data_IF_382288066430
#
_entry.id   IF_382288066430
#
_cell.length_a   1.000
_cell.length_b   1.000
_cell.length_c   1.000
_cell.angle_alpha   90.00
_cell.angle_beta   90.00
_cell.angle_gamma   90.00
#
_symmetry.space_group_name_H-M   'P 1'
#
loop_
_entity.id
_entity.type
_entity.pdbx_description
1 polymer ?
#
# COMPACT_ATOMS: atom_id res chain seq x y z
N UNK A 1 3.93 -36.54 9.99
CA UNK A 1 2.81 -35.36 9.98
C UNK A 1 3.18 -34.32 8.90
N UNK A 2 1.97 -34.43 8.56
CA UNK A 2 1.77 -33.37 7.16
C UNK A 2 2.14 -32.12 7.66
N UNK A 3 3.23 -31.67 7.24
CA UNK A 3 2.91 -29.85 7.00
C UNK A 3 1.89 -29.50 6.57
N UNK A 4 0.88 -28.62 7.58
CA UNK A 4 0.30 -27.48 7.19
C UNK A 4 0.78 -26.62 6.55
N UNK A 5 1.51 -26.67 5.08
CA UNK A 5 1.29 -26.07 3.92
C UNK A 5 0.25 -24.57 4.05
N UNK A 6 -0.13 -23.64 4.44
CA UNK A 6 -1.28 -22.21 4.66
C UNK A 6 -1.41 -22.53 3.15
N UNK A 7 -2.89 -22.20 2.68
CA UNK A 7 -2.91 -21.78 1.59
C UNK A 7 -2.51 -20.82 1.08
N UNK A 8 -2.76 -20.71 -0.41
CA UNK A 8 -2.39 -19.24 -0.74
C UNK A 8 -3.03 -18.38 -0.47
N UNK A 9 -2.54 -17.12 -0.57
CA UNK A 9 -3.85 -15.98 0.22
C UNK A 9 -4.47 -15.79 -0.94
N UNK A 10 -5.73 -15.32 -1.17
CA UNK A 10 -6.87 -14.43 -1.81
C UNK A 10 -6.79 -13.12 -2.31
N UNK A 11 -5.84 -12.80 -1.29
CA UNK A 11 -5.52 -10.88 -1.41
C UNK A 11 -3.90 -10.87 -0.34
N UNK A 12 -3.30 -9.89 -1.31
CA UNK A 12 -1.88 -10.09 -0.83
C UNK A 12 -1.58 -8.16 -1.08
N UNK A 13 -1.26 -7.78 0.37
CA UNK A 13 -1.20 -6.09 -0.30
C UNK A 13 0.50 -6.27 0.19
N UNK A 14 1.34 -5.43 -0.68
CA UNK A 14 2.58 -4.91 -0.21
C UNK A 14 2.83 -3.13 -0.14
N UNK A 15 3.35 -2.57 0.75
CA UNK A 15 3.00 -1.73 1.04
C UNK A 15 4.70 -1.09 1.82
N UNK A 16 5.55 -0.37 0.49
CA UNK A 16 6.32 0.21 0.74
C UNK A 16 6.28 1.94 0.83
N UNK A 17 6.80 2.41 1.95
CA UNK A 17 6.78 3.41 3.18
C UNK A 17 7.87 4.16 3.40
N UNK A 18 7.47 5.19 3.09
CA UNK A 18 9.17 6.13 2.88
C UNK A 18 8.55 6.97 4.32
N UNK A 19 9.98 6.78 5.40
CA UNK A 19 10.15 7.14 6.53
C UNK A 19 11.43 8.15 6.75
N UNK A 20 11.08 9.10 7.21
CA UNK A 20 12.42 9.82 7.57
C UNK A 20 13.09 9.48 8.91
N UNK A 21 12.13 8.69 9.84
CA UNK A 21 13.35 8.67 11.52
C UNK A 21 12.44 8.91 11.99
N UNK A 22 11.65 9.79 11.72
CA UNK A 22 11.62 10.84 13.35
C UNK A 22 10.05 10.17 14.26
N UNK A 23 10.30 9.18 14.27
CA UNK A 23 9.05 8.07 15.03
C UNK A 23 7.63 7.80 14.32
N UNK A 24 6.75 7.79 15.43
CA UNK A 24 5.80 7.25 13.90
C UNK A 24 5.24 8.54 13.18
N UNK A 25 5.47 9.91 12.80
CA UNK A 25 5.22 10.84 12.66
C UNK A 25 6.35 11.06 11.55
N UNK A 26 7.27 10.07 11.10
CA UNK A 26 8.10 10.02 10.59
C UNK A 26 8.15 9.55 8.80
N UNK A 27 6.48 9.02 9.11
CA UNK A 27 6.46 7.98 7.54
C UNK A 27 5.67 9.47 6.79
N UNK A 28 5.93 9.71 5.45
CA UNK A 28 6.14 10.71 4.54
C UNK A 28 5.45 10.25 3.15
N UNK A 29 5.05 8.68 2.80
CA UNK A 29 4.97 8.90 1.53
C UNK A 29 4.63 6.60 1.64
N UNK A 30 3.76 6.41 0.78
CA UNK A 30 3.56 5.16 1.05
C UNK A 30 3.12 4.87 -0.63
N UNK A 31 3.75 3.66 -1.12
CA UNK A 31 2.90 3.33 -2.34
C UNK A 31 2.44 1.57 -1.89
N UNK A 32 0.88 1.02 -2.11
CA UNK A 32 0.56 0.24 -1.34
C UNK A 32 0.38 -0.64 -3.24
N UNK A 33 0.84 -2.08 -3.10
CA UNK A 33 0.11 -3.13 -3.96
C UNK A 33 -0.70 -3.98 -4.13
N UNK A 34 -1.61 -3.99 -4.47
CA UNK A 34 -2.90 -5.45 -4.15
C UNK A 34 -2.32 -6.58 -5.38
N UNK A 35 -3.08 -7.30 -5.01
CA UNK A 35 -2.54 -8.64 -5.56
C UNK A 35 -3.55 -9.84 -5.48
N UNK A 36 -3.73 -10.22 -6.59
CA UNK A 36 -4.96 -11.59 -6.78
C UNK A 36 -3.84 -12.79 -7.09
N UNK A 37 -4.62 -14.17 -6.71
CA UNK A 37 -3.83 -15.20 -6.49
C UNK A 37 -3.31 -15.34 -8.78
N UNK A 38 -4.26 -14.60 -9.23
CA UNK A 38 -3.99 -14.50 -10.94
C UNK A 38 -2.71 -13.62 -11.19
N UNK A 39 -1.89 -12.98 -10.39
CA UNK A 39 -0.90 -12.00 -10.60
C UNK A 39 0.53 -13.10 -10.62
N UNK A 40 0.48 -14.20 -10.58
CA UNK A 40 1.00 -15.07 -10.64
C UNK A 40 2.40 -14.77 -9.79
N UNK A 41 2.23 -14.51 -8.93
CA UNK A 41 3.49 -14.15 -7.55
C UNK A 41 3.37 -14.90 -6.36
N UNK A 42 3.64 -16.14 -5.75
CA UNK A 42 3.66 -16.65 -4.61
C UNK A 42 3.49 -15.65 -3.03
N UNK A 43 3.22 -15.92 -2.37
CA UNK A 43 3.56 -15.19 -1.39
C UNK A 43 5.06 -14.86 -0.74
N UNK A 44 5.87 -16.55 -0.60
CA UNK A 44 7.04 -15.91 -0.28
C UNK A 44 7.95 -15.49 -1.69
N UNK A 45 7.45 -15.93 -2.67
CA UNK A 45 8.78 -14.66 -3.61
C UNK A 45 8.12 -13.61 -3.57
N UNK A 46 6.84 -13.00 -2.93
CA UNK A 46 6.49 -11.39 -3.01
C UNK A 46 6.86 -10.76 -2.15
N UNK A 47 7.36 -11.60 -1.23
CA UNK A 47 8.53 -11.34 0.31
C UNK A 47 9.53 -11.06 -0.02
N UNK A 48 10.45 -12.07 -0.61
CA UNK A 48 11.77 -11.91 -1.11
C UNK A 48 11.92 -11.28 -2.42
N UNK A 49 11.30 -10.97 -3.41
CA UNK A 49 11.41 -9.62 -4.37
C UNK A 49 11.45 -8.67 -3.61
N UNK A 50 10.04 -7.95 -2.75
CA UNK A 50 9.79 -6.71 -2.84
C UNK A 50 10.90 -6.49 -1.22
N UNK A 51 11.85 -7.28 -0.79
CA UNK A 51 13.24 -6.76 -0.08
C UNK A 51 14.24 -6.58 -1.04
N UNK A 52 13.94 -7.19 -2.14
CA UNK A 52 15.19 -6.83 -3.04
C UNK A 52 15.32 -5.23 -3.74
N UNK A 53 13.59 -5.12 -4.07
CA UNK A 53 13.71 -3.50 -4.55
C UNK A 53 13.86 -2.89 -3.38
N UNK A 54 14.18 -2.73 -1.89
CA UNK A 54 14.29 -2.15 -1.08
C UNK A 54 16.17 -2.41 -0.55
N UNK A 55 16.45 -3.06 -0.93
CA UNK A 55 17.73 -3.76 -0.47
C UNK A 55 18.97 -2.99 -1.08
N UNK A 56 18.38 -2.30 -2.10
CA UNK A 56 19.12 -1.16 -2.80
C UNK A 56 19.65 -0.08 -2.31
N UNK A 57 18.73 0.45 -1.03
CA UNK A 57 18.83 1.27 -0.54
C UNK A 57 19.39 1.37 0.74
N UNK A 58 19.86 2.52 1.46
CA UNK A 58 21.66 2.07 2.49
C UNK A 58 20.94 1.49 3.42
N UNK A 59 19.38 1.94 3.69
CA UNK A 59 19.19 2.08 5.00
C UNK A 59 17.82 1.17 5.17
N UNK A 60 17.08 1.13 7.10
CA UNK A 60 16.49 0.20 8.15
C UNK A 60 15.43 0.19 6.80
N UNK A 61 15.40 -1.72 7.30
CA UNK A 61 13.94 -2.52 6.55
C UNK A 61 13.48 -2.86 8.03
N UNK A 62 11.98 -2.60 7.82
CA UNK A 62 10.97 -3.23 8.96
C UNK A 62 10.00 -3.82 8.07
N UNK A 63 9.69 -5.25 8.25
CA UNK A 63 8.79 -5.95 7.62
C UNK A 63 7.97 -6.46 9.05
N UNK A 64 6.49 -6.06 8.36
CA UNK A 64 5.47 -6.15 9.12
C UNK A 64 4.57 -7.17 8.51
N UNK A 65 4.22 -8.24 8.73
CA UNK A 65 3.64 -9.75 8.27
C UNK A 65 2.01 -9.69 8.57
N UNK A 66 1.07 -9.21 8.63
CA UNK A 66 -0.38 -9.90 8.98
C UNK A 66 -0.90 -10.17 7.96
N UNK A 67 -1.40 -11.30 8.66
CA UNK A 67 -2.37 -12.93 8.11
C UNK A 67 -4.10 -12.61 8.80
N UNK A 68 -5.04 -12.48 8.47
CA UNK A 68 -6.34 -12.66 8.69
C UNK A 68 -7.00 -13.64 7.94
N UNK A 69 -7.49 -14.25 8.84
CA UNK A 69 -9.13 -15.42 8.28
C UNK A 69 -10.20 -15.19 8.51
N UNK A 70 -10.65 -14.83 7.73
CA UNK A 70 -12.16 -14.43 7.49
C UNK A 70 -13.12 -15.65 7.75
N UNK A 71 -13.26 -16.16 8.97
CA UNK A 71 -13.94 -17.51 9.45
C UNK A 71 -14.87 -17.74 8.78
N UNK A 72 -16.17 -16.97 8.53
CA UNK A 72 -16.80 -17.30 7.94
C UNK A 72 -17.59 -17.46 5.96
N UNK A 73 -15.94 -16.47 5.67
CA UNK A 73 -15.98 -16.43 4.53
C UNK A 73 -15.04 -17.03 3.57
N UNK A 74 -13.99 -17.30 4.69
CA UNK A 74 -13.25 -18.08 4.13
C UNK A 74 -11.71 -17.28 3.54
N UNK A 75 -12.02 -16.34 3.50
CA UNK A 75 -10.94 -15.33 3.03
C UNK A 75 -9.54 -15.14 3.30
N UNK A 76 -8.80 -15.43 3.03
CA UNK A 76 -6.96 -15.41 3.59
C UNK A 76 -6.55 -14.30 3.25
N UNK A 77 -6.11 -13.21 4.03
CA UNK A 77 -5.56 -12.23 3.48
C UNK A 77 -3.79 -12.30 3.88
N UNK A 78 -2.95 -11.49 2.95
CA UNK A 78 -1.76 -11.31 3.79
C UNK A 78 -1.55 -9.18 3.65
N UNK A 79 -0.77 -9.21 4.17
CA UNK A 79 -0.55 -7.81 4.21
C UNK A 79 1.06 -7.67 4.77
N UNK A 80 2.04 -6.86 3.74
CA UNK A 80 3.70 -6.74 4.20
C UNK A 80 3.48 -5.39 4.14
N UNK A 81 3.89 -4.73 4.64
CA UNK A 81 4.72 -3.51 5.21
C UNK A 81 6.13 -3.44 5.11
N UNK A 82 6.91 -2.74 4.28
CA UNK A 82 8.25 -2.77 3.97
C UNK A 82 8.23 -0.62 3.85
N UNK A 83 8.63 -0.73 5.22
CA UNK A 83 9.54 0.54 6.12
C UNK A 83 10.82 0.99 5.29
N UNK A 84 10.99 1.88 4.46
CA UNK A 84 12.59 2.23 3.94
C UNK A 84 12.84 3.71 4.67
N UNK A 85 14.02 4.29 4.79
CA UNK A 85 14.26 5.66 5.39
C UNK A 85 15.15 6.35 3.85
N UNK A 86 14.00 7.28 3.68
CA UNK A 86 13.71 8.22 2.26
C UNK A 86 14.31 9.80 2.85
N UNK A 87 15.67 9.57 3.44
CA UNK A 87 16.98 10.75 3.73
C UNK A 87 17.40 11.34 2.06
N UNK A 88 18.02 12.16 2.26
CA UNK A 88 18.83 13.27 1.18
C UNK A 88 19.96 12.06 0.94
N UNK A 89 19.88 11.95 -0.32
CA UNK A 89 20.55 10.63 -1.29
C UNK A 89 19.86 9.14 -1.29
N UNK A 90 18.95 8.58 -0.76
CA UNK A 90 17.45 7.76 -1.51
C UNK A 90 17.42 8.08 -2.71
N UNK A 91 17.77 6.95 -3.84
CA UNK A 91 17.29 7.01 -5.34
C UNK A 91 16.35 6.31 -5.45
N UNK A 92 15.40 6.01 -4.37
CA UNK A 92 14.64 4.97 -4.38
C UNK A 92 12.91 5.71 -4.37
N UNK A 93 12.68 6.22 -5.71
CA UNK A 93 11.46 6.80 -5.35
C UNK A 93 9.82 5.59 -5.99
N UNK A 94 8.66 6.54 -5.49
CA UNK A 94 7.47 5.50 -5.92
C UNK A 94 7.33 4.88 -7.13
N UNK A 95 8.24 5.68 -7.90
CA UNK A 95 8.11 5.49 -9.74
C UNK A 95 8.83 4.00 -9.65
N UNK A 96 10.16 4.15 -9.29
CA UNK A 96 11.20 3.20 -9.58
C UNK A 96 10.63 1.90 -8.47
N UNK A 97 9.97 1.88 -7.55
CA UNK A 97 9.12 1.26 -6.73
C UNK A 97 7.72 0.28 -7.85
N UNK A 98 7.06 1.38 -8.27
CA UNK A 98 6.33 0.60 -9.07
C UNK A 98 6.81 0.30 -10.31
N UNK A 99 7.48 0.69 -11.19
CA UNK A 99 8.51 0.33 -12.03
C UNK A 99 9.22 -1.29 -12.29
N UNK A 100 9.35 -1.32 -10.86
CA UNK A 100 10.43 -2.77 -10.10
C UNK A 100 9.03 -3.85 -10.55
N UNK A 101 7.96 -3.40 -9.49
CA UNK A 101 6.64 -3.83 -9.31
C UNK A 101 6.12 -4.45 -10.60
N UNK A 102 6.01 -3.65 -11.60
CA UNK A 102 5.18 -4.12 -13.08
C UNK A 102 6.03 -4.87 -13.73
N UNK A 103 7.50 -5.19 -13.25
CA UNK A 103 7.83 -5.74 -14.05
C UNK A 103 8.07 -7.45 -13.48
N UNK A 104 7.59 -7.44 -12.43
CA UNK A 104 7.41 -8.51 -11.72
C UNK A 104 6.17 -9.21 -11.69
N UNK A 105 4.57 -8.79 -11.95
CA UNK A 105 3.82 -8.81 -12.00
C UNK A 105 2.85 -9.07 -13.29
N UNK A 106 2.55 -9.94 -13.07
CA UNK A 106 1.31 -10.14 -15.00
C UNK A 106 0.45 -9.19 -14.50
N UNK A 107 -0.06 -8.97 -15.87
CA UNK A 107 -1.07 -7.99 -16.54
C UNK A 107 -1.83 -8.93 -15.84
N UNK A 108 -3.05 -8.47 -14.94
CA UNK A 108 -4.39 -8.73 -14.64
C UNK A 108 -5.09 -9.53 -15.54
N UNK A 109 -5.11 -10.59 -15.75
CA UNK A 109 -6.00 -12.00 -16.22
C UNK A 109 -7.64 -11.72 -15.97
N UNK A 110 -7.69 -11.43 -14.91
CA UNK A 110 -8.71 -11.58 -14.41
C UNK A 110 -9.33 -9.86 -13.19
N UNK A 111 -10.19 -10.05 -13.31
CA UNK A 111 -11.08 -8.88 -12.48
C UNK A 111 -10.45 -9.26 -11.07
N UNK A 112 -9.96 -8.10 -10.39
CA UNK A 112 -9.39 -7.71 -8.87
C UNK A 112 -10.81 -8.24 -8.15
N UNK A 113 -10.53 -8.75 -6.69
CA UNK A 113 -11.53 -9.42 -5.67
C UNK A 113 -12.33 -7.86 -5.72
N UNK A 114 -13.31 -8.16 -5.11
CA UNK A 114 -14.21 -7.02 -4.55
C UNK A 114 -13.91 -5.88 -3.79
N UNK A 115 -12.91 -6.46 -2.82
CA UNK A 115 -12.16 -6.51 -1.52
C UNK A 115 -11.47 -4.91 -2.20
N UNK A 116 -10.74 -4.87 -3.42
CA UNK A 116 -9.62 -4.10 -3.79
C UNK A 116 -10.06 -3.11 -5.41
N UNK A 117 -11.67 -3.04 -5.10
CA UNK A 117 -12.35 -2.58 -6.53
C UNK A 117 -11.79 -0.84 -6.03
N UNK A 118 -11.48 -0.11 -7.06
CA UNK A 118 -11.75 1.36 -7.23
C UNK A 118 -12.59 1.34 -8.39
N UNK A 119 -13.89 0.79 -8.77
CA UNK A 119 -14.40 1.04 -9.54
C UNK A 119 -15.60 1.89 -9.59
N UNK A 120 -15.87 2.52 -7.99
CA UNK A 120 -16.26 3.23 -7.60
C UNK A 120 -16.16 3.89 -6.32
N UNK A 121 -16.62 5.52 -6.06
CA UNK A 121 -16.22 6.28 -5.44
C UNK A 121 -16.21 6.20 -3.81
N UNK A 122 -16.79 5.07 -3.23
CA UNK A 122 -17.16 4.43 -2.52
C UNK A 122 -16.01 3.27 -2.11
N UNK A 123 -15.61 2.13 -2.96
CA UNK A 123 -15.15 1.07 -3.12
C UNK A 123 -13.19 1.77 -2.82
N UNK A 124 -13.14 2.50 -3.83
CA UNK A 124 -12.18 3.37 -3.83
C UNK A 124 -11.79 4.55 -2.69
N UNK A 125 -12.71 5.02 -1.79
CA UNK A 125 -12.54 5.82 -0.85
C UNK A 125 -12.09 4.61 0.55
N UNK A 126 -12.96 3.27 0.37
CA UNK A 126 -12.17 2.65 1.43
C UNK A 126 -10.89 1.94 1.47
N UNK A 127 -10.60 1.49 0.51
CA UNK A 127 -9.32 1.31 -0.04
C UNK A 127 -7.98 2.34 0.25
N UNK A 128 -8.40 3.58 0.24
CA UNK A 128 -7.93 4.63 0.10
C UNK A 128 -7.39 4.64 2.13
N UNK A 129 -8.63 4.70 2.41
CA UNK A 129 -9.07 4.60 3.76
C UNK A 129 -8.01 3.21 4.85
N UNK A 130 -8.29 1.99 4.16
CA UNK A 130 -7.08 0.95 4.36
C UNK A 130 -5.98 0.92 4.38
N UNK A 131 -5.32 2.19 3.45
CA UNK A 131 -3.84 2.35 2.85
C UNK A 131 -3.43 3.54 4.46
N UNK A 132 -4.38 4.47 5.03
CA UNK A 132 -4.06 5.39 5.61
C UNK A 132 -4.02 4.62 7.14
N UNK A 133 -5.04 3.92 7.11
CA UNK A 133 -4.28 2.95 8.64
C UNK A 133 -3.87 2.25 8.90
N UNK A 134 -3.45 1.25 6.98
CA UNK A 134 -2.12 0.35 8.12
C UNK A 134 -0.66 1.43 7.90
N UNK A 135 -0.43 1.84 6.87
CA UNK A 135 0.62 2.65 6.57
C UNK A 135 0.65 4.11 7.33
N UNK A 136 0.09 4.72 7.81
CA UNK A 136 0.23 5.93 8.83
C UNK A 136 -0.34 5.49 9.92
N UNK A 137 -1.25 4.53 10.48
CA UNK A 137 -1.79 4.13 11.86
C UNK A 137 -2.99 5.62 11.72
N UNK A 138 -3.32 5.54 11.21
CA UNK A 138 -4.64 6.60 10.77
C UNK A 138 -6.25 6.01 10.48
N UNK A 139 -6.55 5.22 11.63
CA UNK A 139 -7.51 4.49 11.66
C UNK A 139 -9.48 5.14 11.22
N UNK A 140 -9.41 6.60 11.41
CA UNK A 140 -10.17 7.19 11.48
C UNK A 140 -10.59 8.74 10.45
N UNK A 141 -9.90 8.18 9.25
CA UNK A 141 -9.96 9.61 8.02
C UNK A 141 -10.79 10.30 7.86
N UNK A 142 -10.74 11.53 7.79
CA UNK A 142 -12.10 12.32 6.96
C UNK A 142 -11.56 12.67 5.82
N UNK A 143 -12.82 12.10 4.72
CA UNK A 143 -12.17 12.50 3.50
C UNK A 143 -12.72 13.99 3.31
N UNK A 144 -11.86 14.80 2.96
CA UNK A 144 -12.10 16.51 2.72
C UNK A 144 -12.70 16.82 1.03
N UNK A 145 -11.88 16.14 0.00
CA UNK A 145 -11.99 15.17 -1.27
C UNK A 145 -12.01 14.36 -2.39
N UNK A 146 -13.11 13.80 -2.76
CA UNK A 146 -12.67 12.81 -3.71
C UNK A 146 -13.06 13.27 -5.45
N UNK A 147 -12.20 12.93 -6.35
CA UNK A 147 -12.80 13.52 -7.91
C UNK A 147 -11.82 12.29 -8.64
N UNK A 148 -12.49 12.00 -9.54
CA UNK A 148 -12.34 11.04 -10.34
C UNK A 148 -11.56 11.37 -11.69
N UNK A 149 -10.59 11.14 -11.98
CA UNK A 149 -9.94 11.08 -13.36
C UNK A 149 -9.80 10.13 -14.16
N UNK A 150 -8.94 9.94 -15.29
CA UNK A 150 -8.66 9.26 -16.23
C UNK A 150 -8.55 7.76 -15.65
N UNK A 151 -7.27 7.75 -15.21
CA UNK A 151 -6.67 6.59 -14.36
C UNK A 151 -7.08 5.62 -13.33
N UNK A 152 -7.64 6.88 -12.19
CA UNK A 152 -8.28 6.31 -11.06
C UNK A 152 -8.86 7.38 -10.47
N UNK A 153 -8.96 7.01 -9.01
CA UNK A 153 -9.55 8.60 -8.02
C UNK A 153 -8.43 9.52 -7.30
N UNK A 154 -8.70 10.64 -7.03
CA UNK A 154 -7.40 11.42 -6.56
C UNK A 154 -9.01 11.43 -5.10
N UNK A 155 -7.67 11.26 -3.98
CA UNK A 155 -8.31 11.98 -2.73
C UNK A 155 -7.67 13.17 -1.75
N UNK A 156 -8.44 13.68 -0.99
CA UNK A 156 -7.41 14.37 -0.06
C UNK A 156 -8.52 13.81 1.01
N UNK A 157 -7.47 13.88 2.24
CA UNK A 157 -8.11 13.51 3.61
C UNK A 157 -7.44 13.94 4.50
N UNK A 158 -7.85 13.82 6.29
CA UNK A 158 -7.40 14.73 7.21
C UNK A 158 -7.51 13.26 8.40
N UNK A 159 -6.48 13.29 8.98
CA UNK A 159 -6.60 12.29 10.20
C UNK A 159 -5.79 12.88 10.95
N UNK A 160 -6.01 12.62 12.47
CA UNK A 160 -4.99 13.78 13.25
C UNK A 160 -4.20 15.30 13.10
N UNK A 161 -4.82 16.10 12.34
CA UNK A 161 -4.46 17.14 12.29
C UNK A 161 -3.23 17.27 10.96
N UNK A 162 -3.42 15.95 10.05
CA UNK A 162 -2.41 15.80 9.31
C UNK A 162 -3.65 15.97 8.00
N UNK A 163 -2.90 16.36 7.25
CA UNK A 163 -3.61 16.28 5.48
C UNK A 163 -2.61 15.07 4.25
N UNK A 164 -3.47 14.51 4.13
CA UNK A 164 -3.05 13.31 2.87
C UNK A 164 -3.31 13.33 1.57
N UNK A 165 -2.20 13.34 0.79
CA UNK A 165 -3.20 13.41 -0.78
C UNK A 165 -2.72 11.83 -0.87
N UNK A 166 -3.68 11.60 -1.91
CA UNK A 166 -3.01 10.35 -3.03
C UNK A 166 -3.90 9.78 -4.18
N UNK A 167 -3.75 9.24 -4.62
CA UNK A 167 -4.70 8.18 -5.85
C UNK A 167 -4.54 7.00 -5.84
N UNK A 168 -5.95 6.15 -6.03
CA UNK A 168 -5.91 4.98 -6.22
C UNK A 168 -6.62 4.74 -7.52
N UNK A 169 -5.92 3.44 -8.34
CA UNK A 169 -6.26 3.04 -9.48
C UNK A 169 -7.83 2.17 -9.54
N UNK A 170 -7.97 3.17 -11.21
CA UNK A 170 -9.69 2.09 -11.30
C UNK A 170 -9.95 0.94 -11.06
N UNK A 171 -8.80 -0.06 -11.18
CA UNK A 171 -8.82 -1.50 -10.82
C UNK A 171 -8.78 -2.12 -9.26
N UNK A 172 -8.13 -0.29 -9.11
CA UNK A 172 -7.84 -0.48 -6.93
C UNK A 172 -6.67 -0.94 -6.66
N UNK A 173 -5.87 -1.63 -7.59
CA UNK A 173 -4.59 -2.79 -7.47
C UNK A 173 -3.88 -1.43 -6.91
N UNK A 174 -3.37 -0.43 -7.07
CA UNK A 174 -2.38 0.60 -7.24
C UNK A 174 -2.62 1.78 -6.09
N UNK A 175 -2.24 2.05 -4.94
CA UNK A 175 -2.21 3.25 -3.99
C UNK A 175 -1.21 3.65 -4.08
N UNK A 176 -1.47 5.47 -4.28
CA UNK A 176 -0.17 6.06 -3.60
C UNK A 176 -0.79 7.32 -3.13
N UNK A 177 -0.02 7.65 -1.96
CA UNK A 177 -0.72 8.41 -0.85
C UNK A 177 0.86 9.29 -0.07
N UNK A 178 0.55 10.40 0.02
CA UNK A 178 1.52 10.98 0.62
C UNK A 178 1.11 12.16 1.37
N UNK A 179 1.73 12.29 2.73
CA UNK A 179 1.58 12.63 3.83
C UNK A 179 1.99 14.52 3.28
N UNK A 180 0.86 15.33 3.40
CA UNK A 180 1.47 16.69 2.85
C UNK A 180 1.60 17.59 4.58
N UNK A 181 3.17 17.78 4.30
CA UNK A 181 3.56 19.13 5.51
C UNK A 181 2.36 20.33 5.88
N UNK A 182 2.09 20.37 6.64
CA UNK A 182 1.71 21.44 7.17
C UNK A 182 2.43 22.55 6.85
N UNK A 183 1.20 23.18 5.49
CA UNK A 183 2.53 24.57 5.29
C UNK A 183 2.24 25.21 6.81
N UNK A 184 3.14 25.96 7.12
CA UNK A 184 3.37 26.32 8.55
C UNK A 184 2.56 27.68 8.79
N UNK A 185 0.97 27.63 9.83
CA UNK A 185 1.32 28.90 10.16
C UNK A 185 2.27 29.48 10.45
N UNK A 186 3.20 30.63 9.75
CA UNK A 186 3.96 31.47 9.91
C UNK A 186 3.44 31.89 11.70
N UNK A 187 4.19 32.66 12.47
CA UNK A 187 3.88 33.41 13.45
C UNK A 187 3.25 34.29 13.06
#
# INVERSE_FOLDING_TARGET
MAAWTLPEPDLQRVSFVADQGDGDDGRTEVIQIALGPSDGLDARRLVEESRRIVLGSPNTFQELQRQAHWGATGLYTQEILIAYFAGVGSILTVDLIRAAMAKLIKPPTEAMPLLVRGDSHEAAWHSFEQCLSGAFNCPTPTMIRGERGSEGWSFVAEANGTQFEGTVSLDGRWIHVTRMLNKGSEP
#
